data_IF_862820775767
#
_entry.id   IF_862820775767
#
_cell.length_a   1.000
_cell.length_b   1.000
_cell.length_c   1.000
_cell.angle_alpha   90.00
_cell.angle_beta   90.00
_cell.angle_gamma   90.00
#
_symmetry.space_group_name_H-M   'P 1'
#
loop_
_entity.id
_entity.type
_entity.pdbx_description
1 polymer ?
#
# COMPACT_ATOMS: atom_id res chain seq x y z
N UNK A 1 13.46 -3.96 -6.57
CA UNK A 1 12.71 -3.79 -5.87
C UNK A 1 11.30 -4.47 -5.38
N UNK A 2 10.79 -4.48 -4.16
CA UNK A 2 9.93 -5.82 -3.44
C UNK A 2 8.80 -5.85 -4.11
N UNK A 3 8.63 -4.38 -3.95
CA UNK A 3 6.98 -3.96 -4.67
C UNK A 3 6.84 -4.83 -5.87
N UNK A 4 7.70 -4.41 -6.32
CA UNK A 4 7.44 -4.98 -8.25
C UNK A 4 7.39 -6.67 -8.31
N UNK A 5 8.55 -7.16 -7.55
CA UNK A 5 8.41 -8.28 -7.34
C UNK A 5 7.42 -9.20 -6.85
N UNK A 6 6.90 -8.36 -5.65
CA UNK A 6 5.36 -8.90 -5.27
C UNK A 6 4.04 -9.22 -6.26
N UNK A 7 4.30 -7.78 -6.72
CA UNK A 7 3.08 -7.31 -7.94
C UNK A 7 2.70 -8.69 -8.73
N UNK A 8 4.26 -8.58 -9.65
CA UNK A 8 4.17 -9.55 -10.89
C UNK A 8 3.78 -11.42 -10.53
N UNK A 9 4.53 -11.41 -9.29
CA UNK A 9 3.74 -12.71 -8.50
C UNK A 9 2.29 -13.01 -8.26
N UNK A 10 1.45 -11.80 -8.28
CA UNK A 10 -0.25 -11.53 -7.85
C UNK A 10 -0.86 -11.17 -8.87
N UNK A 11 -0.14 -10.98 -10.31
CA UNK A 11 -0.67 -11.08 -11.48
C UNK A 11 -2.26 -12.11 -12.10
N UNK A 12 -1.89 -13.13 -11.45
CA UNK A 12 -3.39 -14.24 -11.50
C UNK A 12 -4.00 -14.00 -10.48
N UNK A 13 -4.23 -13.20 -9.40
CA UNK A 13 -4.99 -12.40 -8.80
C UNK A 13 -5.36 -11.13 -9.33
N UNK A 14 -4.88 -10.63 -10.34
CA UNK A 14 -5.65 -9.48 -11.14
C UNK A 14 -4.87 -8.64 -10.48
N UNK A 15 -3.40 -8.64 -9.83
CA UNK A 15 -2.93 -7.21 -9.91
C UNK A 15 -2.17 -6.80 -10.52
N UNK A 16 -2.57 -5.80 -11.14
CA UNK A 16 -1.87 -4.70 -12.48
C UNK A 16 -1.22 -3.34 -12.09
N UNK A 17 0.32 -3.61 -11.47
CA UNK A 17 1.10 -2.36 -11.29
C UNK A 17 1.45 -1.36 -12.22
N UNK A 18 1.23 0.24 -12.09
CA UNK A 18 1.99 1.21 -12.80
C UNK A 18 2.97 1.52 -12.65
N UNK A 19 3.96 1.00 -13.07
CA UNK A 19 5.41 1.10 -13.00
C UNK A 19 5.85 2.23 -12.74
N UNK A 20 5.17 3.81 -12.81
CA UNK A 20 5.99 4.75 -12.79
C UNK A 20 5.40 5.25 -11.30
N UNK A 21 4.29 5.06 -11.19
CA UNK A 21 3.60 5.10 -9.49
C UNK A 21 4.49 4.29 -8.73
N UNK A 22 4.34 3.31 -8.70
CA UNK A 22 5.42 1.94 -8.18
C UNK A 22 6.73 2.93 -8.01
N UNK A 23 7.61 3.39 -8.81
CA UNK A 23 8.61 3.58 -8.54
C UNK A 23 9.09 5.21 -7.93
N UNK A 24 7.60 6.06 -7.68
CA UNK A 24 8.19 7.14 -7.20
C UNK A 24 7.34 6.99 -5.95
N UNK A 25 6.57 6.33 -5.81
CA UNK A 25 5.98 5.96 -4.26
C UNK A 25 4.76 6.65 -4.32
N UNK A 26 3.85 6.81 -5.24
CA UNK A 26 2.66 7.25 -5.36
C UNK A 26 1.68 6.25 -4.04
N UNK A 27 0.71 7.10 -3.91
CA UNK A 27 -0.30 6.11 -2.43
C UNK A 27 -1.09 4.67 -3.43
N UNK A 28 -1.24 5.38 -4.35
CA UNK A 28 -1.65 4.37 -5.16
C UNK A 28 -1.03 4.07 -6.38
N UNK A 29 -0.26 2.55 -6.64
CA UNK A 29 0.79 2.12 -7.58
C UNK A 29 0.01 1.19 -8.53
N UNK A 30 -1.27 0.75 -8.22
CA UNK A 30 -1.73 -0.02 -9.71
C UNK A 30 -2.54 1.03 -10.51
N UNK A 31 -2.64 0.33 -11.97
CA UNK A 31 -3.48 1.01 -12.69
C UNK A 31 -4.99 0.71 -12.60
N UNK A 32 -5.72 2.20 -12.99
CA UNK A 32 -7.57 1.83 -12.98
C UNK A 32 -8.32 0.68 -13.59
N UNK A 33 -7.29 -0.38 -13.95
CA UNK A 33 -8.03 -1.10 -14.95
C UNK A 33 -7.89 -2.28 -13.54
N UNK A 34 -6.83 -2.32 -12.58
CA UNK A 34 -6.55 -3.46 -12.00
C UNK A 34 -7.62 -3.85 -10.83
N UNK A 35 -8.14 -4.89 -11.07
CA UNK A 35 -8.84 -5.66 -10.01
C UNK A 35 -8.96 -5.49 -8.30
N UNK A 36 -7.35 -5.40 -8.40
CA UNK A 36 -6.79 -5.36 -7.24
C UNK A 36 -6.43 -3.82 -6.89
N UNK A 37 -6.28 -3.17 -6.04
CA UNK A 37 -5.76 -1.86 -5.39
C UNK A 37 -4.69 -2.09 -4.80
N UNK A 38 -3.84 -1.70 -5.11
CA UNK A 38 -2.53 -1.55 -3.97
C UNK A 38 -1.99 -0.23 -3.63
N UNK A 39 -1.50 -0.35 -2.34
CA UNK A 39 -1.52 1.48 -1.22
C UNK A 39 -0.50 1.39 -1.00
N UNK A 40 0.19 2.22 -1.16
CA UNK A 40 1.40 2.69 -0.33
C UNK A 40 1.01 3.62 1.03
N UNK A 41 0.81 3.23 1.93
CA UNK A 41 0.31 3.64 3.58
C UNK A 41 1.59 3.89 4.38
N UNK A 42 1.79 5.01 5.01
CA UNK A 42 2.99 5.68 5.94
C UNK A 42 2.26 5.27 7.10
N UNK A 43 3.71 4.54 7.73
CA UNK A 43 3.10 3.60 9.10
C UNK A 43 2.38 4.80 10.33
N UNK A 44 2.90 5.56 10.63
CA UNK A 44 2.47 6.48 11.23
C UNK A 44 2.61 5.83 12.58
N UNK A 45 3.42 5.83 13.31
CA UNK A 45 3.27 4.81 14.24
C UNK A 45 3.13 5.74 15.99
N UNK A 46 3.47 6.74 15.66
CA UNK A 46 3.26 7.86 16.79
C UNK A 46 1.85 8.05 16.96
N UNK A 47 1.01 7.99 15.61
CA UNK A 47 -0.52 8.36 15.82
C UNK A 47 -1.24 7.22 15.99
N UNK A 48 -0.78 5.88 16.14
CA UNK A 48 -1.22 4.52 16.38
C UNK A 48 -0.87 4.45 17.96
N UNK A 49 0.35 4.59 18.39
CA UNK A 49 0.42 4.94 20.01
C UNK A 49 0.16 5.72 20.81
N UNK A 50 -0.44 7.14 19.96
CA UNK A 50 -1.57 7.70 20.54
C UNK A 50 -2.93 7.28 20.48
N UNK A 51 -3.36 6.39 19.98
CA UNK A 51 -4.03 6.28 19.56
C UNK A 51 -4.95 4.93 20.51
N UNK A 52 -4.03 3.96 20.69
CA UNK A 52 -3.98 2.88 21.74
C UNK A 52 -3.86 3.59 23.27
N UNK A 53 -2.93 4.39 23.45
CA UNK A 53 -3.10 4.95 25.07
C UNK A 53 -4.46 6.13 24.97
N UNK A 54 -4.64 6.67 23.94
CA UNK A 54 -6.37 7.16 24.59
C UNK A 54 -7.10 6.49 24.56
N UNK A 55 -7.36 4.99 24.49
CA UNK A 55 -8.56 4.16 24.02
C UNK A 55 -8.29 3.61 25.94
N UNK A 56 -7.19 3.75 26.12
CA UNK A 56 -6.67 3.07 28.17
C UNK A 56 -7.21 4.22 28.56
N UNK A 57 -7.12 5.41 28.70
CA UNK A 57 -7.82 6.60 29.49
C UNK A 57 -9.32 6.95 29.19
N UNK A 58 -10.19 6.77 28.47
CA UNK A 58 -11.32 6.68 27.94
C UNK A 58 -12.33 5.37 28.88
#
# INVERSE_FOLDING_TARGET
MVRAAAGRRLTWLGVVLDAKSNETGEPVITTPESPVTAYIVPAREDLTMAAQARRLLE
#
